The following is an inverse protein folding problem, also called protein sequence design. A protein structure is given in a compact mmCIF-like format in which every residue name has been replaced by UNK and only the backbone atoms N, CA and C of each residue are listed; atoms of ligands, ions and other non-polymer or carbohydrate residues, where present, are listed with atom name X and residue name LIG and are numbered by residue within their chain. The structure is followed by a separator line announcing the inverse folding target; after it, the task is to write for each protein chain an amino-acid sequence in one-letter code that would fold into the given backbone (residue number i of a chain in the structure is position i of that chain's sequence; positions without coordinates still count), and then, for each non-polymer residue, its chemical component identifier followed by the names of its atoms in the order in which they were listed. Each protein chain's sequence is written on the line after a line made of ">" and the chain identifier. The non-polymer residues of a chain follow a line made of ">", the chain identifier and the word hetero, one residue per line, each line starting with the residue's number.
data_IF_072394558915
#
_entry.id   IF_072394558915
#
_cell.length_a   1.000
_cell.length_b   1.000
_cell.length_c   1.000
_cell.angle_alpha   90.00
_cell.angle_beta   90.00
_cell.angle_gamma   90.00
#
_symmetry.space_group_name_H-M   'P 1'
#
loop_
_entity.id
_entity.type
_entity.pdbx_description
1 polymer ?
#
# COMPACT_ATOMS: atom_id res chain seq x y z
N UNK A 1 2.85 -2.31 -15.65
CA UNK A 1 2.67 -1.76 -13.68
C UNK A 1 3.76 -2.43 -13.24
N UNK A 2 4.04 -2.16 -12.14
CA UNK A 2 4.79 -2.40 -11.51
C UNK A 2 4.77 -3.20 -9.79
N UNK A 3 4.39 -3.85 -9.18
CA UNK A 3 3.54 -4.23 -7.98
C UNK A 3 4.56 -4.71 -7.24
N UNK A 4 4.96 -3.41 -5.64
CA UNK A 4 5.84 -3.59 -4.96
C UNK A 4 4.92 -3.79 -3.77
N UNK A 5 4.72 -5.22 -3.17
CA UNK A 5 4.46 -5.93 -2.00
C UNK A 5 5.29 -6.06 -0.45
N UNK A 6 5.04 -5.72 0.16
CA UNK A 6 6.23 -5.46 1.63
C UNK A 6 6.63 -7.05 1.66
N UNK A 7 5.27 -7.74 2.23
CA UNK A 7 4.94 -9.29 2.30
C UNK A 7 4.29 -9.61 2.52
N UNK A 8 4.14 -11.21 2.11
CA UNK A 8 3.04 -11.70 2.44
C UNK A 8 2.45 -11.87 3.22
N UNK A 9 0.95 -11.80 3.42
CA UNK A 9 0.12 -11.31 4.08
C UNK A 9 -1.21 -11.60 3.50
N UNK A 10 -2.52 -12.34 4.05
CA UNK A 10 -3.75 -12.38 2.97
C UNK A 10 -4.21 -11.13 2.68
N UNK A 11 -4.38 -10.31 3.86
CA UNK A 11 -4.92 -8.74 3.47
C UNK A 11 -4.31 -8.08 2.03
N UNK A 12 -2.90 -7.84 2.15
CA UNK A 12 -1.79 -7.82 0.82
C UNK A 12 -2.45 -7.94 0.18
N UNK A 13 -2.02 -9.42 -0.55
CA UNK A 13 -2.77 -10.56 -1.58
C UNK A 13 -3.80 -9.99 -2.11
N UNK A 14 -5.14 -9.72 -0.94
CA UNK A 14 -6.47 -9.65 -1.76
C UNK A 14 -6.43 -8.11 -1.93
N UNK A 15 -5.29 -7.15 -1.64
CA UNK A 15 -5.28 -6.15 -2.02
C UNK A 15 -5.19 -5.94 -3.72
N UNK A 16 -3.91 -6.36 -3.92
CA UNK A 16 -3.25 -7.13 -5.26
C UNK A 16 -4.75 -7.81 -6.17
N UNK A 17 -5.40 -8.45 -6.13
CA UNK A 17 -6.85 -8.94 -6.51
C UNK A 17 -7.51 -8.39 -6.79
N UNK A 18 -8.20 -7.37 -5.85
CA UNK A 18 -8.64 -6.10 -5.97
C UNK A 18 -8.41 -5.25 -6.87
N UNK A 19 -7.03 -4.66 -6.82
CA UNK A 19 -6.64 -4.23 -7.89
C UNK A 19 -6.74 -4.78 -9.18
N UNK A 20 -6.44 -5.45 -9.60
CA UNK A 20 -6.47 -6.16 -10.51
C UNK A 20 -8.16 -6.42 -11.35
N UNK A 21 -8.81 -6.80 -10.35
CA UNK A 21 -10.73 -7.24 -10.34
C UNK A 21 -11.35 -5.33 -10.70
N UNK A 22 -10.37 -4.61 -9.84
CA UNK A 22 -11.05 -3.09 -10.42
C UNK A 22 -10.52 -2.85 -11.93
N UNK A 23 -9.31 -3.03 -12.46
CA UNK A 23 -8.62 -2.85 -13.75
C UNK A 23 -9.93 -3.30 -14.70
N UNK A 24 -10.01 -4.98 -14.44
CA UNK A 24 -11.05 -5.77 -15.30
C UNK A 24 -12.61 -4.96 -15.28
N UNK A 25 -12.69 -4.62 -14.56
CA UNK A 25 -14.11 -3.78 -14.53
C UNK A 25 -14.06 -2.29 -15.20
N UNK A 26 -12.84 -1.96 -15.32
CA UNK A 26 -13.01 -0.85 -16.34
C UNK A 26 -13.07 -1.36 -17.95
N UNK A 27 -12.83 -2.71 -18.37
CA UNK A 27 -12.25 -3.06 -19.49
C UNK A 27 -11.13 -3.23 -19.82
N UNK A 28 -10.02 -3.06 -18.87
CA UNK A 28 -9.03 -3.66 -19.05
C UNK A 28 -8.65 -4.62 -19.06
N UNK A 29 -7.37 -5.25 -19.86
CA UNK A 29 -7.25 -6.29 -19.99
C UNK A 29 -5.74 -7.34 -19.61
N UNK A 30 -5.11 -8.03 -18.60
CA UNK A 30 -3.99 -8.41 -18.67
C UNK A 30 -3.67 -9.10 -20.06
N UNK A 31 -2.40 -8.39 -19.72
CA UNK A 31 -1.32 -8.87 -21.67
C UNK A 31 -1.60 -8.29 -22.77
N UNK A 32 -3.22 -7.21 -22.64
CA UNK A 32 -3.52 -6.58 -23.87
C UNK A 32 -3.61 -5.04 -23.64
N UNK A 33 -3.82 -5.03 -22.37
CA UNK A 33 -4.24 -3.24 -22.18
C UNK A 33 -3.06 -2.96 -20.96
N UNK A 34 -2.19 -4.33 -20.23
CA UNK A 34 -1.85 -3.87 -18.85
C UNK A 34 -0.45 -5.13 -18.79
N UNK A 35 0.44 -5.25 -18.19
CA UNK A 35 1.28 -6.30 -17.78
C UNK A 35 1.30 -5.48 -15.90
N UNK A 36 1.48 -7.05 -15.61
CA UNK A 36 1.82 -7.36 -14.04
C UNK A 36 3.27 -7.56 -13.63
N UNK A 37 3.94 -6.89 -13.06
CA UNK A 37 5.40 -7.23 -12.69
C UNK A 37 5.51 -7.35 -10.97
N UNK A 38 5.06 -8.21 -10.73
CA UNK A 38 4.79 -8.09 -8.90
C UNK A 38 6.30 -9.03 -8.63
N UNK A 39 6.81 -7.96 -7.68
CA UNK A 39 7.88 -8.11 -7.23
C UNK A 39 7.12 -8.31 -5.31
N UNK A 40 7.54 -9.22 -4.39
CA UNK A 40 7.63 -9.32 -2.93
C UNK A 40 9.27 -8.95 -2.22
N UNK A 41 8.96 -8.21 -0.75
CA UNK A 41 10.17 -7.64 -0.71
C UNK A 41 10.35 -8.82 0.62
N UNK A 42 9.65 -9.42 0.98
CA UNK A 42 10.16 -10.43 2.27
C UNK A 42 9.98 -10.00 3.42
N UNK A 43 9.46 -8.54 3.91
CA UNK A 43 9.15 -7.81 5.09
C UNK A 43 10.54 -6.82 5.07
N UNK A 44 11.39 -7.06 4.08
CA UNK A 44 13.07 -6.50 4.21
C UNK A 44 12.60 -4.97 3.36
N UNK A 45 13.32 -4.36 3.99
CA UNK A 45 13.68 -2.51 3.58
C UNK A 45 14.40 -2.50 2.19
N UNK A 46 15.90 -3.32 2.10
CA UNK A 46 16.50 -3.26 1.34
C UNK A 46 16.20 -3.59 0.12
N UNK A 47 15.61 -4.71 0.28
CA UNK A 47 15.10 -5.66 -0.88
C UNK A 47 13.87 -4.58 -1.05
N UNK A 48 12.76 -4.21 -0.67
CA UNK A 48 12.10 -3.06 -1.34
C UNK A 48 12.56 -2.05 -2.19
N UNK A 49 13.41 -1.53 -1.70
CA UNK A 49 14.10 -0.75 -2.28
C UNK A 49 14.65 -0.72 -3.24
N UNK A 50 15.41 -2.10 -3.55
CA UNK A 50 16.01 -2.59 -4.85
C UNK A 50 15.35 -2.79 -5.68
N UNK A 51 14.11 -3.45 -5.49
CA UNK A 51 12.68 -3.64 -6.52
C UNK A 51 11.94 -2.53 -7.03
N UNK A 52 11.93 -1.25 -6.14
CA UNK A 52 11.78 0.08 -6.75
C UNK A 52 12.56 0.69 -7.32
N UNK A 53 13.99 0.29 -7.29
CA UNK A 53 15.00 0.92 -8.49
C UNK A 53 14.80 -0.31 -9.44
N UNK A 54 14.45 -1.24 -9.41
CA UNK A 54 14.48 -1.81 -10.56
C UNK A 54 13.18 -1.37 -11.67
N UNK A 55 12.06 -0.85 -11.16
CA UNK A 55 10.99 -0.35 -11.67
C UNK A 55 11.21 0.97 -12.43
N UNK A 56 12.22 1.73 -11.79
CA UNK A 56 12.30 2.83 -12.48
C UNK A 56 13.29 2.91 -13.59
N UNK A 57 14.39 1.94 -13.24
CA UNK A 57 15.12 1.60 -13.85
C UNK A 57 14.27 1.04 -15.45
N UNK A 58 13.57 0.06 -15.66
CA UNK A 58 12.43 -0.52 -16.42
C UNK A 58 11.21 0.42 -16.93
N UNK A 59 11.52 1.35 -16.27
CA UNK A 59 10.72 2.69 -16.56
C UNK A 59 9.14 2.45 -16.42
N UNK A 60 8.15 1.48 -15.81
CA UNK A 60 7.01 1.41 -15.70
C UNK A 60 6.46 2.29 -15.72
N UNK A 61 5.17 2.16 -16.32
CA UNK A 61 4.45 3.11 -16.45
C UNK A 61 3.47 3.85 -15.10
N UNK A 62 3.27 2.75 -14.14
CA UNK A 62 2.83 3.05 -12.87
C UNK A 62 3.45 1.84 -11.82
N UNK A 63 3.63 2.10 -10.73
CA UNK A 63 3.93 1.77 -9.45
C UNK A 63 2.77 1.34 -8.60
N UNK A 64 2.41 0.39 -8.70
CA UNK A 64 1.36 0.09 -7.08
C UNK A 64 1.81 -0.78 -6.20
N UNK A 65 1.91 -0.06 -5.11
CA UNK A 65 3.15 0.12 -3.49
C UNK A 65 1.54 -0.28 -2.50
N UNK A 66 1.93 -1.71 -1.80
CA UNK A 66 1.25 -2.36 -1.17
C UNK A 66 2.22 -2.31 0.16
N UNK A 67 1.28 -1.58 1.27
CA UNK A 67 1.83 -1.38 2.75
C UNK A 67 2.83 -0.45 2.34
N UNK A 68 3.08 0.40 3.67
CA UNK A 68 3.32 1.77 4.04
C UNK A 68 4.98 1.55 3.50
N UNK A 69 6.04 0.87 4.02
CA UNK A 69 7.44 0.52 3.32
C UNK A 69 7.51 0.39 2.05
N UNK A 70 7.22 -0.39 1.27
CA UNK A 70 6.55 -0.46 -0.03
C UNK A 70 6.65 0.80 -0.63
N UNK A 71 5.76 1.45 -0.58
CA UNK A 71 5.14 3.10 -0.74
C UNK A 71 6.07 3.39 -0.89
N UNK A 72 6.83 3.41 -0.02
CA UNK A 72 7.85 4.89 0.63
C UNK A 72 9.09 4.46 0.26
N UNK A 73 9.66 3.28 -0.05
CA UNK A 73 10.73 2.71 -0.68
C UNK A 73 10.61 3.20 -2.30
N UNK A 74 9.35 3.05 -2.99
CA UNK A 74 9.39 3.32 -4.59
C UNK A 74 9.34 5.41 -4.13
N UNK A 75 8.81 5.54 -3.68
CA UNK A 75 8.88 7.28 -3.15
C UNK A 75 9.95 7.96 -3.05
N UNK A 76 10.96 7.20 -2.47
CA UNK A 76 12.04 7.29 -2.25
C UNK A 76 13.00 7.82 -3.44
N UNK A 77 12.91 6.56 -4.57
CA UNK A 77 13.77 6.50 -5.48
C UNK A 77 13.23 6.86 -7.38
N UNK A 78 11.58 7.46 -6.95
CA UNK A 78 11.41 8.03 -7.47
C UNK A 78 9.67 9.18 -7.75
N UNK A 79 10.24 10.71 -8.26
CA UNK A 79 9.53 11.68 -8.07
C UNK A 79 8.30 12.06 -9.30
N UNK A 80 8.63 10.73 -10.29
CA UNK A 80 8.25 11.12 -11.75
C UNK A 80 6.79 10.04 -12.04
N UNK A 81 7.37 8.87 -12.13
CA UNK A 81 6.54 7.38 -11.96
C UNK A 81 5.42 7.70 -10.95
N UNK A 82 3.72 7.97 -11.49
CA UNK A 82 2.78 7.74 -10.62
C UNK A 82 3.22 6.32 -9.59
N UNK A 83 2.67 6.88 -8.62
CA UNK A 83 2.79 5.59 -7.04
C UNK A 83 1.41 5.84 -6.93
N UNK A 84 0.68 4.44 -7.19
CA UNK A 84 -0.42 3.79 -6.14
C UNK A 84 -0.25 3.62 -5.44
N UNK A 85 -0.62 3.73 -3.96
CA UNK A 85 -0.83 3.15 -2.85
C UNK A 85 -1.84 2.74 -2.51
N UNK A 86 -1.80 1.52 -1.32
CA UNK A 86 -2.54 0.73 -0.57
C UNK A 86 -1.79 0.11 0.32
N UNK A 87 -3.15 0.05 1.13
CA UNK A 87 -3.01 -0.89 2.79
C UNK A 87 -1.61 0.05 3.35
N UNK A 88 -2.05 1.48 3.33
CA UNK A 88 -1.03 2.54 4.05
C UNK A 88 -2.08 3.28 5.05
N UNK A 89 -1.89 2.81 6.17
CA UNK A 89 -2.40 3.35 7.59
C UNK A 89 -2.72 5.28 7.50
N UNK A 90 -1.65 5.63 7.45
CA UNK A 90 -1.60 6.98 7.44
C UNK A 90 -0.32 7.71 6.24
N UNK A 91 -1.13 7.98 5.38
CA UNK A 91 0.15 8.69 4.08
C UNK A 91 0.74 9.96 3.83
N UNK A 92 0.38 10.73 5.19
CA UNK A 92 0.42 12.03 5.21
C UNK A 92 1.73 11.67 6.45
N UNK A 93 1.87 11.18 7.49
CA UNK A 93 2.60 10.71 8.89
C UNK A 93 3.71 10.23 7.93
N UNK A 94 3.76 9.30 6.61
CA UNK A 94 4.63 8.65 6.36
C UNK A 94 5.37 9.37 4.78
N UNK A 95 4.70 10.80 4.79
CA UNK A 95 5.52 11.44 4.21
C UNK A 95 5.29 11.18 2.44
N UNK A 96 4.02 10.50 2.19
CA UNK A 96 4.05 10.66 1.34
C UNK A 96 3.31 11.09 0.33
N UNK A 97 2.32 11.96 0.48
CA UNK A 97 1.50 13.09 0.23
C UNK A 97 1.34 14.10 1.35
N UNK A 98 1.27 15.17 1.30
CA UNK A 98 1.03 16.94 1.93
C UNK A 98 -0.41 16.64 2.93
N UNK A 99 -1.41 16.18 2.22
CA UNK A 99 -2.76 16.63 2.52
C UNK A 99 -3.28 14.65 2.06
N UNK A 100 -4.55 14.85 3.13
CA UNK A 100 -5.56 13.73 2.52
C UNK A 100 -6.38 14.25 1.04
N UNK A 101 -6.49 15.83 1.17
CA UNK A 101 -7.41 16.18 -0.05
C UNK A 101 -6.98 16.46 -1.05
N UNK A 102 -5.20 17.12 -0.84
CA UNK A 102 -4.13 16.92 -1.79
C UNK A 102 -3.09 16.39 -1.81
N UNK A 103 -2.14 15.56 -2.74
CA UNK A 103 -0.91 14.79 -2.15
C UNK A 103 0.08 16.15 -2.72
N UNK A 104 0.17 16.41 -3.60
CA UNK A 104 1.11 17.31 -4.33
C UNK A 104 2.75 16.87 -4.20
N UNK A 105 2.53 15.02 -4.52
CA UNK A 105 4.01 14.42 -5.17
C UNK A 105 2.84 13.75 -6.24
N UNK A 106 3.88 12.85 -6.96
CA UNK A 106 3.69 11.73 -7.67
C UNK A 106 2.80 10.51 -7.47
N UNK A 107 2.39 10.47 -5.87
CA UNK A 107 1.73 9.79 -4.66
C UNK A 107 0.16 9.68 -4.93
N UNK A 108 -0.36 8.57 -4.57
CA UNK A 108 -1.69 9.01 -4.46
C UNK A 108 -2.37 7.64 -3.99
N UNK A 109 -3.48 7.03 -3.52
CA UNK A 109 -3.86 6.27 -3.55
C UNK A 109 -4.95 5.84 -2.17
N UNK A 110 -5.46 4.60 -1.61
CA UNK A 110 -6.26 4.14 -0.22
C UNK A 110 -5.49 4.13 0.87
N UNK A 111 -5.98 4.81 1.95
CA UNK A 111 -5.71 4.35 3.40
C UNK A 111 -6.95 3.33 3.68
N UNK A 112 -5.85 2.50 4.52
CA UNK A 112 -6.84 1.59 5.70
C UNK A 112 -6.89 2.29 7.11
N UNK A 113 -6.97 3.24 7.08
CA UNK A 113 -7.59 3.82 8.39
C UNK A 113 -7.83 3.15 9.34
N UNK A 114 -7.55 2.53 10.57
CA UNK A 114 -8.36 1.97 12.08
C UNK A 114 -9.40 2.72 12.34
N UNK A 115 -10.56 2.36 12.38
CA UNK A 115 -11.42 2.94 13.31
C UNK A 115 -11.28 2.67 14.68
N UNK A 116 -10.73 3.38 15.47
CA UNK A 116 -9.72 3.07 16.68
C UNK A 116 -11.20 2.88 17.62
N UNK A 117 -12.21 4.15 17.28
CA UNK A 117 -13.01 4.42 17.88
C UNK A 117 -13.95 2.94 18.48
N UNK A 118 -14.32 2.56 16.87
CA UNK A 118 -15.43 1.48 16.99
C UNK A 118 -14.78 0.42 17.45
N UNK A 119 -13.39 0.36 17.49
CA UNK A 119 -12.78 -0.97 18.29
C UNK A 119 -12.44 -1.16 19.37
N UNK A 120 -12.55 0.29 19.84
CA UNK A 120 -12.44 0.47 21.51
C UNK A 120 -14.54 0.13 22.02
N UNK A 121 -15.20 0.52 21.15
CA UNK A 121 -16.81 0.37 21.59
C UNK A 121 -17.28 -1.22 21.42
N UNK A 122 -16.13 -1.76 20.62
CA UNK A 122 -16.19 -3.17 20.09
C UNK A 122 -15.78 -3.90 21.73
N UNK A 123 -14.61 -3.34 22.41
CA UNK A 123 -14.18 -4.12 22.86
C UNK A 123 -14.67 -3.73 24.16
N UNK A 124 -15.40 -3.06 24.79
CA UNK A 124 -16.29 -2.51 25.68
C UNK A 124 -17.67 -3.20 25.89
N UNK A 125 -18.32 -3.52 24.88
CA UNK A 125 -19.20 -4.18 24.44
C UNK A 125 -19.13 -5.84 24.86
N UNK A 126 -17.95 -6.48 24.63
CA UNK A 126 -17.62 -7.69 24.69
C UNK A 126 -16.96 -8.55 26.12
N UNK A 127 -16.02 -7.22 26.47
CA UNK A 127 -15.14 -7.41 27.70
C UNK A 127 -15.87 -6.47 28.45
N UNK A 128 -16.94 -5.80 29.49
CA UNK A 128 -16.78 -4.66 29.78
C UNK A 128 -16.35 -4.17 30.81
N UNK A 129 -15.33 -5.70 31.79
CA UNK A 129 -14.67 -5.25 32.73
C UNK A 129 -13.48 -5.35 32.54
N UNK A 130 -12.73 -5.16 31.19
CA UNK A 130 -11.78 -4.80 30.62
C UNK A 130 -10.93 -3.11 31.67
N UNK A 131 -9.88 -3.53 32.05
CA UNK A 131 -9.14 -2.19 32.43
C UNK A 131 -7.84 -1.93 31.79
N UNK A 132 -7.36 -2.97 31.37
CA UNK A 132 -6.10 -2.46 30.44
C UNK A 132 -5.59 -3.54 29.30
N UNK A 133 -5.43 -2.86 28.11
CA UNK A 133 -5.63 -2.55 26.82
C UNK A 133 -4.38 -3.00 27.18
N UNK A 134 -3.69 -3.97 25.93
CA UNK A 134 -2.23 -4.46 25.92
C UNK A 134 -2.32 -4.42 24.00
N UNK A 135 -1.42 -3.49 23.45
CA UNK A 135 -1.36 -3.05 22.26
C UNK A 135 0.27 -3.45 22.06
N UNK A 136 0.09 -5.00 21.37
CA UNK A 136 1.24 -5.19 20.76
C UNK A 136 1.46 -4.82 19.20
N UNK A 137 2.56 -4.08 18.70
CA UNK A 137 2.98 -3.43 17.29
C UNK A 137 4.39 -4.43 17.34
N UNK A 138 4.35 -4.16 16.03
CA UNK A 138 6.52 -3.98 15.72
C UNK A 138 6.91 -2.71 14.96
#
# INVERSE_FOLDING_TARGET
>A
IGVLQFVEHSALDLSLEGFKAGLESKGLKEDVDFTIDLQNAQGDIPTAQTMANNFVSNKKDLIFAIATPAAQAAYNLTKQIPILFTAVTDPVKAELVESMEKSNTNVTGTSDELPLDKQFDLINKLIPNAKKIGILYN
#
